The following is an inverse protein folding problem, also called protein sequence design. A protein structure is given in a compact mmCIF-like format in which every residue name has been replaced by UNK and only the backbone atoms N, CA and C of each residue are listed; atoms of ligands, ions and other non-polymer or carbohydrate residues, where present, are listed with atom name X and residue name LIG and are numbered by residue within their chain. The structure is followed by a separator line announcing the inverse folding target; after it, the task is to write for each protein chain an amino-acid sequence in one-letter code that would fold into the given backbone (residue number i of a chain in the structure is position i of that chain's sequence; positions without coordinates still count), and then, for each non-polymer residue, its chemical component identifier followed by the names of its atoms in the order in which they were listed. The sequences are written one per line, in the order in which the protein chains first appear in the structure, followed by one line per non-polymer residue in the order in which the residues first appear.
data_IF_820606904461
#
_entry.id   IF_820606904461
#
_cell.length_a   1.000
_cell.length_b   1.000
_cell.length_c   1.000
_cell.angle_alpha   90.00
_cell.angle_beta   90.00
_cell.angle_gamma   90.00
#
_symmetry.space_group_name_H-M   'P 1'
#
loop_
_entity.id
_entity.type
_entity.pdbx_description
1 polymer ?
#
# COMPACT_ATOMS: atom_id res chain seq x y z
N UNK A 1 -3.33 35.96 15.01
CA UNK A 1 -4.23 35.37 15.30
C UNK A 1 -4.40 33.83 14.36
N UNK A 2 -3.25 34.16 13.63
CA UNK A 2 -2.85 33.07 12.84
C UNK A 2 -2.60 31.71 13.51
N UNK A 3 -1.53 31.55 14.60
CA UNK A 3 -1.01 30.50 15.14
C UNK A 3 -2.22 29.14 15.28
N UNK A 4 -3.54 30.13 15.83
CA UNK A 4 -4.65 29.25 16.75
C UNK A 4 -5.54 28.39 14.61
N UNK A 5 -5.44 29.40 13.73
CA UNK A 5 -5.91 28.43 12.76
C UNK A 5 -5.47 27.75 11.57
N UNK A 6 -3.84 27.82 12.05
CA UNK A 6 -3.17 26.92 11.39
C UNK A 6 -3.23 25.08 12.07
N UNK A 7 -3.26 25.44 13.33
CA UNK A 7 -3.61 24.33 14.21
C UNK A 7 -4.56 23.77 14.24
N UNK A 8 -5.69 24.67 13.78
CA UNK A 8 -6.92 24.24 13.38
C UNK A 8 -7.00 23.45 12.05
N UNK A 9 -6.68 23.96 10.93
CA UNK A 9 -6.58 23.44 9.66
C UNK A 9 -5.93 21.90 9.42
N UNK A 10 -4.55 22.16 10.52
CA UNK A 10 -3.95 20.98 10.55
C UNK A 10 -4.58 19.49 11.65
N UNK A 11 -5.21 20.19 12.18
CA UNK A 11 -5.78 18.90 12.81
C UNK A 11 -6.81 18.27 12.09
N UNK A 12 -7.46 19.62 11.01
CA UNK A 12 -8.42 18.84 10.25
C UNK A 12 -8.25 18.06 9.10
N UNK A 13 -6.88 18.30 8.76
CA UNK A 13 -5.79 17.71 7.62
C UNK A 13 -5.63 16.30 8.15
N UNK A 14 -5.17 16.21 9.48
CA UNK A 14 -4.75 14.82 10.23
C UNK A 14 -6.14 13.97 10.20
N UNK A 15 -7.40 14.42 10.63
CA UNK A 15 -8.49 13.60 10.56
C UNK A 15 -8.86 12.88 9.10
N UNK A 16 -8.71 13.57 7.92
CA UNK A 16 -8.83 13.27 6.67
C UNK A 16 -8.34 11.40 6.83
N UNK A 17 -10.16 10.48 6.72
CA UNK A 17 -9.49 9.43 6.50
C UNK A 17 -8.71 9.09 5.64
N UNK A 18 -7.61 8.03 6.10
CA UNK A 18 -6.33 7.45 4.82
C UNK A 18 -7.08 7.46 3.63
N UNK A 19 -6.54 8.38 2.66
CA UNK A 19 -6.88 7.93 0.91
C UNK A 19 -6.76 6.42 0.99
N UNK A 20 -8.02 5.76 0.68
CA UNK A 20 -7.85 3.89 -0.15
C UNK A 20 -6.95 3.45 -0.47
N UNK A 21 -5.82 4.32 -1.19
CA UNK A 21 -4.53 3.59 -1.79
C UNK A 21 -3.77 2.89 -0.37
N UNK A 22 -3.54 3.68 0.58
CA UNK A 22 -2.65 3.25 1.70
C UNK A 22 -3.27 2.12 2.78
N UNK A 23 -4.80 2.26 2.58
CA UNK A 23 -5.17 0.61 3.02
C UNK A 23 -4.90 -0.25 2.96
N UNK A 24 -5.22 -0.46 1.09
CA UNK A 24 -5.00 -1.42 0.41
C UNK A 24 -3.42 -1.60 0.25
N UNK A 25 -2.82 -1.06 0.00
CA UNK A 25 -1.24 -1.21 0.03
C UNK A 25 -0.91 -2.29 1.09
N UNK A 26 -1.58 -1.43 2.74
CA UNK A 26 -1.16 -1.97 4.32
C UNK A 26 -1.40 -3.35 4.73
N UNK A 27 -2.89 -4.18 3.44
CA UNK A 27 -3.68 -5.02 3.42
C UNK A 27 -2.45 -5.82 2.52
N UNK A 28 -2.19 -5.77 1.22
CA UNK A 28 -0.89 -6.25 0.43
C UNK A 28 -0.08 -6.40 1.01
N UNK A 29 0.74 -5.41 1.69
CA UNK A 29 1.81 -5.60 2.82
C UNK A 29 1.63 -6.54 3.77
N UNK A 30 1.12 -7.03 4.73
CA UNK A 30 0.01 -7.71 5.55
C UNK A 30 0.30 -9.39 4.83
N UNK A 31 -0.29 -9.67 3.47
CA UNK A 31 -0.52 -10.92 2.69
C UNK A 31 1.03 -11.43 2.35
N UNK A 32 1.68 -10.35 2.22
CA UNK A 32 3.03 -10.42 1.62
C UNK A 32 3.74 -11.09 2.59
N UNK A 33 3.81 -10.24 3.66
CA UNK A 33 4.37 -10.70 5.02
C UNK A 33 4.36 -12.05 5.45
N UNK A 34 2.83 -12.53 5.82
CA UNK A 34 2.59 -13.85 5.96
C UNK A 34 3.09 -14.77 4.91
N UNK A 35 2.91 -14.34 3.87
CA UNK A 35 3.37 -15.24 2.48
C UNK A 35 5.01 -15.34 2.77
N UNK A 36 6.03 -14.50 3.34
CA UNK A 36 7.59 -14.48 3.65
C UNK A 36 7.65 -15.35 4.86
N UNK A 37 6.79 -15.16 5.74
CA UNK A 37 7.01 -16.05 7.00
C UNK A 37 6.12 -17.51 6.85
N UNK A 38 5.32 -17.68 5.60
CA UNK A 38 5.90 -19.14 4.75
C UNK A 38 6.49 -19.77 4.17
N UNK A 39 7.19 -18.95 3.61
CA UNK A 39 8.54 -19.65 2.58
C UNK A 39 9.47 -19.84 3.39
N UNK A 40 9.57 -18.86 4.78
CA UNK A 40 10.59 -19.59 5.83
C UNK A 40 10.27 -21.02 5.89
N UNK A 41 9.19 -21.39 6.34
CA UNK A 41 8.58 -23.03 6.77
C UNK A 41 8.82 -23.70 5.85
N UNK A 42 8.08 -23.48 4.62
CA UNK A 42 8.04 -24.52 3.75
C UNK A 42 8.99 -24.24 1.87
N UNK A 43 10.09 -25.23 1.81
CA UNK A 43 10.92 -24.17 0.79
C UNK A 43 10.89 -24.77 -0.60
N UNK A 44 9.92 -25.18 -0.79
CA UNK A 44 9.72 -25.49 -2.48
C UNK A 44 8.33 -25.50 -3.50
N UNK A 45 7.46 -26.15 -2.97
CA UNK A 45 6.30 -26.23 -3.38
C UNK A 45 5.20 -24.80 -3.76
N UNK A 46 5.31 -24.28 -2.63
CA UNK A 46 4.30 -22.59 -2.77
C UNK A 46 4.99 -21.41 -3.45
N UNK A 47 6.07 -21.18 -3.85
CA UNK A 47 7.13 -20.66 -4.87
C UNK A 47 6.16 -20.14 -5.80
N UNK A 48 6.15 -20.78 -6.78
CA UNK A 48 5.72 -20.68 -8.64
C UNK A 48 4.68 -20.41 -8.71
N UNK A 49 3.46 -20.61 -7.73
CA UNK A 49 2.27 -19.96 -8.06
C UNK A 49 2.26 -18.41 -7.26
N UNK A 50 3.22 -18.08 -6.31
CA UNK A 50 3.37 -17.03 -5.88
C UNK A 50 4.20 -16.04 -6.42
N UNK A 51 4.77 -16.58 -7.39
CA UNK A 51 5.71 -15.32 -8.16
C UNK A 51 4.97 -15.19 -9.60
N UNK A 52 4.00 -16.19 -10.18
CA UNK A 52 3.10 -15.79 -11.00
C UNK A 52 2.01 -14.71 -10.45
N UNK A 53 1.24 -14.69 -9.43
CA UNK A 53 0.18 -13.86 -8.80
C UNK A 53 1.11 -12.54 -8.33
N UNK A 54 2.11 -12.62 -7.96
CA UNK A 54 3.17 -11.46 -7.43
C UNK A 54 3.72 -10.44 -9.32
N UNK A 55 4.42 -11.53 -10.05
CA UNK A 55 3.98 -10.81 -11.39
C UNK A 55 2.85 -10.03 -12.37
N UNK A 56 1.66 -10.49 -12.28
CA UNK A 56 0.18 -9.38 -11.93
C UNK A 56 0.01 -8.65 -11.17
N UNK A 57 0.61 -8.54 -10.04
CA UNK A 57 0.37 -7.90 -9.23
C UNK A 57 1.44 -6.26 -9.05
N UNK A 58 2.45 -7.11 -9.63
CA UNK A 58 3.46 -5.65 -9.68
C UNK A 58 2.93 -5.20 -10.68
N UNK A 59 2.92 -5.64 -11.89
CA UNK A 59 2.13 -5.30 -13.07
C UNK A 59 0.72 -4.35 -12.83
N UNK A 60 0.11 -4.78 -11.99
CA UNK A 60 -1.00 -3.59 -11.96
C UNK A 60 -0.61 -3.04 -10.89
N UNK A 61 -0.02 -3.16 -9.71
CA UNK A 61 0.46 -1.95 -8.79
C UNK A 61 1.11 -0.76 -9.83
N UNK A 62 2.33 -0.99 -10.89
CA UNK A 62 2.64 0.11 -11.26
C UNK A 62 2.36 0.60 -12.09
N UNK A 63 1.10 0.35 -12.77
CA UNK A 63 -0.07 1.06 -13.27
C UNK A 63 -0.02 1.92 -12.58
N UNK A 64 -1.38 1.35 -11.33
CA UNK A 64 -1.93 2.32 -10.37
C UNK A 64 -1.17 3.46 -9.86
N UNK A 65 0.40 3.10 -9.64
CA UNK A 65 1.32 3.94 -8.81
C UNK A 65 1.41 5.03 -10.20
N UNK A 66 1.63 4.69 -11.35
CA UNK A 66 2.19 5.62 -12.47
C UNK A 66 0.72 6.51 -12.39
N UNK A 67 -0.71 6.06 -12.62
CA UNK A 67 -2.00 6.89 -12.58
C UNK A 67 -1.54 7.79 -11.23
N UNK A 68 -1.41 7.55 -10.05
CA UNK A 68 -1.48 8.00 -9.06
C UNK A 68 -0.36 9.16 -9.38
N UNK A 69 0.25 8.79 -9.68
CA UNK A 69 1.50 10.44 -9.90
C UNK A 69 0.99 11.06 -10.56
N UNK A 70 0.38 10.60 -11.69
CA UNK A 70 -0.23 11.61 -12.68
C UNK A 70 -1.25 12.48 -12.30
N UNK A 71 -2.00 12.02 -10.95
CA UNK A 71 -3.41 12.76 -10.41
C UNK A 71 -2.71 13.39 -9.57
N UNK A 72 -1.35 13.91 -8.90
CA UNK A 72 -0.72 14.23 -7.50
C UNK A 72 -0.04 15.39 -8.39
N UNK A 73 -0.37 16.03 -9.71
CA UNK A 73 -0.18 17.05 -10.24
C UNK A 73 -0.79 18.14 -10.63
#
# INVERSE_FOLDING_TARGET
MEVNKLISELKTRWKKPTPPLFQKLGQLGLILAGIGGAILTAPVALPLVLTNVAGYLLTAGTVLASISQITSE
#
